data_IF_024058255307
#
_entry.id   IF_024058255307
#
_cell.length_a   1.000
_cell.length_b   1.000
_cell.length_c   1.000
_cell.angle_alpha   90.00
_cell.angle_beta   90.00
_cell.angle_gamma   90.00
#
_symmetry.space_group_name_H-M   'P 1'
#
loop_
_entity.id
_entity.type
_entity.pdbx_description
1 polymer ?
#
# COMPACT_ATOMS: atom_id res chain seq x y z
N UNK A 1 20.83 -7.44 -3.93
CA UNK A 1 19.46 -6.86 -3.91
C UNK A 1 19.63 -5.49 -2.98
N UNK A 2 19.43 -4.47 -2.73
CA UNK A 2 18.77 -3.77 -1.67
C UNK A 2 17.85 -3.85 -0.66
N UNK A 3 18.47 -4.09 0.62
CA UNK A 3 17.76 -4.48 1.73
C UNK A 3 16.39 -3.59 1.31
N UNK A 4 15.11 -4.23 1.44
CA UNK A 4 13.94 -3.67 1.86
C UNK A 4 13.42 -3.29 3.29
N UNK A 5 13.80 -1.60 3.44
CA UNK A 5 13.52 -1.40 4.83
C UNK A 5 12.34 -2.54 5.76
N UNK A 6 12.39 -2.72 7.24
CA UNK A 6 11.48 -3.49 7.61
C UNK A 6 10.15 -2.95 7.92
N UNK A 7 9.73 -1.27 7.56
CA UNK A 7 8.89 -0.32 7.61
C UNK A 7 8.19 -0.35 6.36
N UNK A 8 8.92 -0.84 4.76
CA UNK A 8 8.10 -0.92 3.57
C UNK A 8 6.91 -1.08 3.30
N UNK A 9 6.23 0.26 3.16
CA UNK A 9 4.99 0.36 2.97
C UNK A 9 4.65 0.38 1.43
N UNK A 10 4.23 -1.16 0.51
CA UNK A 10 4.30 -1.01 -0.83
C UNK A 10 3.00 -0.52 -1.16
N UNK A 11 1.67 0.03 -0.24
CA UNK A 11 0.64 0.83 -0.41
C UNK A 11 0.87 1.88 -0.40
N UNK A 12 1.43 2.61 0.48
CA UNK A 12 2.43 4.15 0.15
C UNK A 12 3.03 4.24 -0.69
N UNK A 13 4.33 3.38 -1.10
CA UNK A 13 5.42 3.33 -1.87
C UNK A 13 4.53 3.91 -3.29
N UNK A 14 3.32 2.57 -3.88
CA UNK A 14 3.03 2.64 -4.83
C UNK A 14 2.06 3.65 -5.01
N UNK A 15 1.35 4.62 -4.04
CA UNK A 15 0.72 5.61 -4.06
C UNK A 15 1.72 6.96 -4.82
N UNK A 16 2.81 6.61 -3.96
CA UNK A 16 4.20 7.76 -4.26
C UNK A 16 4.19 7.69 -5.73
N UNK A 17 4.36 6.73 -6.29
CA UNK A 17 4.90 6.30 -7.38
C UNK A 17 3.90 7.04 -8.19
N UNK A 18 2.92 6.98 -8.34
CA UNK A 18 1.72 7.31 -8.70
C UNK A 18 1.43 8.81 -8.78
N UNK A 19 1.80 9.62 -7.84
CA UNK A 19 1.74 10.62 -7.49
C UNK A 19 2.92 11.48 -8.62
N UNK A 20 4.19 10.58 -7.99
CA UNK A 20 5.28 11.29 -8.93
C UNK A 20 4.67 11.01 -10.92
N UNK A 21 4.27 10.15 -10.71
CA UNK A 21 4.09 10.07 -12.14
C UNK A 21 2.64 11.11 -13.19
N UNK A 22 1.99 11.45 -11.89
CA UNK A 22 1.11 12.72 -12.18
C UNK A 22 1.59 13.91 -12.29
N UNK A 23 2.75 14.32 -11.50
CA UNK A 23 3.68 15.33 -11.54
C UNK A 23 4.33 15.28 -12.80
N UNK A 24 5.16 14.23 -13.08
CA UNK A 24 5.85 14.18 -14.57
C UNK A 24 4.92 14.41 -15.70
N UNK A 25 3.67 14.14 -15.99
CA UNK A 25 2.81 14.17 -16.78
C UNK A 25 2.42 15.27 -17.22
N UNK A 26 2.26 16.62 -15.72
CA UNK A 26 1.72 17.57 -15.80
C UNK A 26 2.56 18.62 -16.19
N UNK A 27 4.53 17.92 -15.84
CA UNK A 27 5.64 18.82 -16.25
C UNK A 27 5.62 18.24 -17.69
N UNK A 28 5.54 17.28 -18.02
CA UNK A 28 5.37 17.00 -20.15
C UNK A 28 4.43 17.88 -20.32
N UNK A 29 2.92 17.82 -19.45
CA UNK A 29 1.80 18.54 -20.61
C UNK A 29 2.60 19.94 -20.62
N UNK A 30 3.14 20.68 -19.40
CA UNK A 30 3.74 22.02 -19.75
C UNK A 30 4.42 22.21 -20.82
N UNK A 31 5.34 21.71 -20.65
CA UNK A 31 6.56 21.10 -21.72
C UNK A 31 5.55 21.69 -23.09
N UNK A 32 5.30 20.34 -23.10
CA UNK A 32 4.64 20.62 -24.72
C UNK A 32 3.29 21.49 -24.99
N UNK A 33 3.05 22.39 -24.26
CA UNK A 33 2.13 23.16 -24.27
C UNK A 33 3.00 24.64 -24.66
N UNK A 34 3.96 24.81 -24.37
CA UNK A 34 4.96 25.97 -24.27
C UNK A 34 5.56 25.51 -25.80
N UNK A 35 6.07 24.25 -26.24
CA UNK A 35 6.35 23.88 -27.83
C UNK A 35 5.02 24.58 -28.91
N UNK A 36 3.82 24.13 -28.29
CA UNK A 36 2.64 23.83 -29.23
C UNK A 36 2.56 25.08 -29.38
N UNK A 37 2.73 26.65 -28.23
CA UNK A 37 2.43 27.49 -28.39
C UNK A 37 3.81 28.55 -29.19
N UNK A 38 4.77 28.17 -29.16
CA UNK A 38 5.86 28.81 -30.00
C UNK A 38 5.13 28.40 -31.30
N UNK A 39 5.20 27.24 -31.65
CA UNK A 39 4.99 25.97 -32.90
C UNK A 39 4.15 27.14 -33.30
N UNK A 40 2.65 27.44 -32.95
CA UNK A 40 1.11 28.12 -33.17
C UNK A 40 1.78 29.60 -33.71
N UNK A 41 2.82 29.84 -32.64
CA UNK A 41 3.35 31.85 -33.34
C UNK A 41 3.91 31.86 -34.44
N UNK A 42 4.67 30.52 -34.61
CA UNK A 42 5.59 30.60 -35.89
C UNK A 42 4.78 30.37 -36.97
N UNK A 43 3.70 29.22 -36.88
CA UNK A 43 2.76 29.29 -37.69
C UNK A 43 2.00 30.38 -38.17
N UNK A 44 1.37 31.10 -37.36
CA UNK A 44 0.80 32.48 -37.81
C UNK A 44 1.48 33.11 -38.05
N UNK A 45 3.17 33.55 -38.12
CA UNK A 45 3.64 34.77 -38.69
C UNK A 45 3.63 34.03 -40.18
N UNK A 46 4.11 33.02 -39.97
CA UNK A 46 4.25 32.17 -41.90
C UNK A 46 2.83 32.49 -42.63
N UNK A 47 2.26 32.89 -41.89
CA UNK A 47 0.32 33.42 -42.85
C UNK A 47 0.58 34.20 -43.00
N UNK A 48 0.64 35.48 -42.13
CA UNK A 48 1.22 37.08 -42.01
C UNK A 48 1.46 37.65 -43.59
N UNK A 49 0.46 37.91 -44.67
CA UNK A 49 0.42 38.44 -46.16
C UNK A 49 2.11 39.52 -46.01
N UNK A 50 2.40 40.00 -45.19
CA UNK A 50 3.34 41.63 -44.93
C UNK A 50 4.57 40.76 -45.31
N UNK A 51 5.15 39.68 -44.04
CA UNK A 51 6.17 38.76 -44.00
C UNK A 51 6.38 37.87 -45.59
N UNK A 52 5.72 37.49 -46.44
CA UNK A 52 6.03 37.06 -47.71
C UNK A 52 5.93 37.97 -48.50
N UNK A 53 5.58 39.36 -48.43
CA UNK A 53 6.23 40.69 -49.20
C UNK A 53 7.60 41.33 -48.74
N UNK A 54 8.21 40.52 -47.89
CA UNK A 54 9.59 41.36 -47.28
C UNK A 54 10.47 40.63 -47.59
N UNK A 55 10.60 39.93 -48.22
CA UNK A 55 11.92 38.69 -48.53
C UNK A 55 12.51 39.31 -49.87
N UNK A 56 14.03 39.63 -49.25
CA UNK A 56 14.86 39.76 -50.73
C UNK A 56 15.78 38.97 -51.24
N UNK A 57 15.39 38.30 -52.25
CA UNK A 57 15.74 37.69 -53.12
C UNK A 57 17.37 37.15 -53.18
N UNK A 58 17.76 38.29 -52.47
CA UNK A 58 19.86 37.78 -52.45
C UNK A 58 19.67 36.93 -51.48
N UNK A 59 18.81 36.74 -49.42
CA UNK A 59 18.97 36.40 -48.74
C UNK A 59 18.98 34.69 -48.69
N UNK A 60 18.46 34.65 -50.11
CA UNK A 60 18.01 32.62 -49.74
C UNK A 60 19.13 31.75 -49.93
N UNK A 61 20.47 32.24 -50.20
CA UNK A 61 21.49 31.34 -51.02
C UNK A 61 22.66 30.72 -49.53
N UNK A 62 22.39 31.68 -48.55
CA UNK A 62 23.29 32.01 -47.32
C UNK A 62 23.09 31.03 -45.53
N UNK A 63 21.88 30.16 -45.91
CA UNK A 63 21.47 29.71 -44.72
C UNK A 63 21.43 27.76 -45.14
N UNK A 64 22.06 26.87 -44.91
CA UNK A 64 21.90 25.97 -44.84
C UNK A 64 20.59 25.34 -44.25
N UNK A 65 20.07 24.43 -45.40
CA UNK A 65 18.70 24.11 -44.75
C UNK A 65 18.26 23.11 -43.68
N UNK A 66 18.31 24.32 -42.29
CA UNK A 66 17.75 23.90 -41.53
C UNK A 66 16.89 23.10 -41.10
N UNK A 67 16.09 22.13 -41.58
CA UNK A 67 14.82 20.99 -41.70
C UNK A 67 13.73 21.88 -40.73
N UNK A 68 12.79 22.61 -41.22
CA UNK A 68 12.29 23.59 -40.52
C UNK A 68 10.90 22.95 -41.36
N UNK A 69 10.80 21.77 -40.87
CA UNK A 69 9.53 21.13 -41.04
C UNK A 69 8.35 22.63 -40.83
N UNK A 70 7.63 22.06 -41.19
CA UNK A 70 5.77 22.80 -41.70
C UNK A 70 5.53 23.69 -40.40
N UNK A 71 5.75 24.68 -40.04
CA UNK A 71 4.78 25.22 -38.42
C UNK A 71 4.06 25.18 -38.06
N UNK A 72 2.79 24.81 -39.32
CA UNK A 72 1.39 24.25 -38.58
C UNK A 72 1.36 23.03 -38.25
N UNK A 73 1.88 22.13 -39.14
CA UNK A 73 2.28 20.60 -38.49
C UNK A 73 3.08 20.38 -37.85
N UNK A 74 3.88 20.88 -37.21
CA UNK A 74 4.50 21.28 -35.90
C UNK A 74 3.43 21.57 -34.86
N UNK A 75 2.53 22.39 -34.88
CA UNK A 75 1.75 23.29 -33.78
C UNK A 75 0.89 21.54 -33.94
N UNK A 76 0.19 21.65 -34.88
CA UNK A 76 -0.81 20.23 -34.56
C UNK A 76 -0.03 18.82 -33.97
N UNK A 77 1.00 18.51 -34.03
CA UNK A 77 1.68 17.27 -33.68
C UNK A 77 2.15 17.51 -31.85
N UNK A 78 2.58 18.97 -31.59
CA UNK A 78 2.96 19.21 -30.19
C UNK A 78 1.15 19.34 -29.06
N UNK A 79 0.38 19.84 -30.12
CA UNK A 79 -1.16 19.83 -29.49
C UNK A 79 -1.81 18.55 -29.55
N UNK A 80 -1.58 17.64 -30.27
CA UNK A 80 -2.14 16.23 -29.96
C UNK A 80 -0.99 15.39 -28.71
N UNK A 81 0.03 15.78 -28.74
CA UNK A 81 0.71 15.14 -27.78
C UNK A 81 0.53 15.88 -26.20
N UNK A 82 -0.17 17.24 -26.42
CA UNK A 82 -0.50 17.61 -24.73
C UNK A 82 -1.74 16.88 -24.52
N UNK A 83 -2.77 16.85 -25.53
CA UNK A 83 -4.08 16.35 -25.45
C UNK A 83 -3.68 14.87 -24.89
N UNK A 84 -2.66 14.29 -25.39
CA UNK A 84 -2.66 12.87 -25.11
C UNK A 84 -2.46 13.09 -23.87
N UNK A 85 -1.04 13.22 -23.10
CA UNK A 85 -0.66 13.47 -21.73
C UNK A 85 -1.58 13.71 -20.73
N UNK A 86 -2.42 14.92 -21.23
CA UNK A 86 -3.37 15.07 -19.89
C UNK A 86 -4.72 14.54 -19.93
N UNK A 87 -4.78 13.51 -21.38
CA UNK A 87 -5.32 12.32 -21.21
C UNK A 87 -5.33 11.27 -19.76
N UNK A 88 -3.97 11.28 -20.25
CA UNK A 88 -3.13 10.01 -19.48
C UNK A 88 -2.99 10.28 -18.03
N UNK A 89 -3.03 11.84 -17.67
CA UNK A 89 -2.55 12.36 -16.08
C UNK A 89 -4.22 12.14 -15.80
N UNK A 90 -5.22 12.11 -16.59
CA UNK A 90 -6.15 12.55 -16.18
C UNK A 90 -7.30 10.84 -15.49
N UNK A 91 -6.43 10.16 -16.48
CA UNK A 91 -6.67 8.52 -16.21
C UNK A 91 -6.49 7.95 -14.89
N UNK A 92 -4.82 8.45 -14.69
CA UNK A 92 -4.08 8.13 -13.78
C UNK A 92 -4.68 8.45 -12.60
N UNK A 93 -5.19 9.97 -12.40
CA UNK A 93 -5.58 10.38 -11.52
C UNK A 93 -7.02 10.03 -10.86
N UNK A 94 -8.11 9.62 -12.03
CA UNK A 94 -9.22 8.94 -11.71
C UNK A 94 -8.84 7.39 -11.14
N UNK A 95 -7.86 6.72 -11.86
CA UNK A 95 -7.32 5.16 -11.36
C UNK A 95 -6.95 4.88 -9.70
N UNK A 96 -5.88 6.48 -9.42
CA UNK A 96 -5.29 6.72 -8.03
C UNK A 96 -7.18 7.20 -7.05
N UNK A 97 -8.22 8.00 -7.39
CA UNK A 97 -9.22 8.46 -6.90
C UNK A 97 -9.88 7.24 -6.34
N UNK A 98 -10.44 5.69 -7.89
CA UNK A 98 -10.84 5.09 -7.39
C UNK A 98 -10.64 3.70 -6.45
N UNK A 99 -9.14 3.98 -6.49
CA UNK A 99 -8.14 2.82 -5.77
C UNK A 99 -8.17 3.34 -3.50
N UNK A 100 -7.88 4.39 -3.94
CA UNK A 100 -7.86 5.51 -2.58
C UNK A 100 -9.41 6.42 -2.41
N UNK A 101 -10.07 6.08 -2.74
CA UNK A 101 -11.57 6.92 -2.62
C UNK A 101 -10.92 8.69 -2.24
N UNK A 102 -12.21 9.21 -1.42
CA UNK A 102 -12.21 10.59 -1.05
C UNK A 102 -10.78 10.38 -0.21
N UNK A 103 -10.55 12.03 0.56
CA UNK A 103 -9.47 12.30 1.28
C UNK A 103 -10.03 11.37 2.74
N UNK A 104 -11.56 11.47 3.22
CA UNK A 104 -11.89 10.93 4.30
C UNK A 104 -11.97 9.22 4.42
N UNK A 105 -12.42 8.79 3.06
CA UNK A 105 -12.29 6.97 2.81
C UNK A 105 -10.40 6.38 3.19
N UNK A 106 -9.78 7.10 2.91
CA UNK A 106 -8.48 7.19 3.21
C UNK A 106 -8.07 7.45 4.28
N UNK A 107 -8.84 8.33 5.45
CA UNK A 107 -8.00 8.28 6.66
C UNK A 107 -9.39 7.93 7.42
N UNK A 108 -10.42 7.33 7.18
CA UNK A 108 -11.04 5.82 7.54
C UNK A 108 -10.37 4.97 7.87
N UNK A 109 -10.23 4.57 6.64
CA UNK A 109 -9.17 3.31 6.40
C UNK A 109 -7.66 3.43 7.18
N UNK A 110 -7.12 4.05 7.26
CA UNK A 110 -5.78 4.27 7.90
C UNK A 110 -5.96 4.25 9.24
N UNK A 111 -6.99 4.83 10.08
CA UNK A 111 -7.48 4.76 11.14
C UNK A 111 -8.02 3.57 11.55
N UNK A 112 -8.75 3.10 10.75
CA UNK A 112 -9.44 1.43 11.09
C UNK A 112 -7.56 0.44 10.92
N UNK A 113 -7.06 0.65 10.57
CA UNK A 113 -5.61 -0.29 10.37
C UNK A 113 -4.78 -0.04 11.35
N UNK A 114 -4.79 1.23 11.86
CA UNK A 114 -3.70 1.81 13.03
C UNK A 114 -4.31 0.86 14.58
N UNK A 115 -5.82 1.70 14.56
CA UNK A 115 -6.62 0.64 15.29
C UNK A 115 -6.55 -0.67 15.59
N UNK A 116 -6.56 -1.63 14.60
CA UNK A 116 -6.63 -3.27 14.38
C UNK A 116 -4.95 -3.40 15.27
N UNK A 117 -4.06 -2.39 14.99
CA UNK A 117 -2.55 -2.92 15.00
C UNK A 117 -2.48 -2.88 16.51
N UNK A 118 -3.13 -1.67 17.08
CA UNK A 118 -2.83 -1.21 18.41
C UNK A 118 -4.01 -2.01 19.44
N UNK A 119 -5.22 -2.48 19.23
CA UNK A 119 -5.48 -3.21 20.28
C UNK A 119 -5.09 -4.61 20.24
N UNK A 120 -4.55 -4.89 18.44
CA UNK A 120 -3.65 -6.35 19.04
C UNK A 120 -2.08 -6.26 19.99
N UNK A 121 -1.45 -5.03 20.30
CA UNK A 121 -0.72 -4.60 20.77
C UNK A 121 -1.11 -4.88 22.30
N UNK A 122 -2.76 -4.02 22.93
CA UNK A 122 -2.61 -3.48 24.11
C UNK A 122 -3.20 -5.34 24.75
N UNK A 123 -4.10 -5.72 23.70
CA UNK A 123 -4.84 -7.15 24.43
C UNK A 123 -4.26 -8.34 23.99
N UNK A 124 -3.62 -8.29 23.32
CA UNK A 124 -2.79 -9.58 22.87
C UNK A 124 -1.44 -10.47 23.41
N UNK A 125 -1.66 -9.57 24.83
CA UNK A 125 -1.39 -10.24 26.47
C UNK A 125 -2.35 -10.27 27.33
N UNK A 126 -3.34 -11.78 27.34
CA UNK A 126 -3.57 -11.97 28.20
C UNK A 126 -3.86 -11.87 29.81
N UNK A 127 -2.71 -12.19 30.49
CA UNK A 127 -2.27 -12.44 31.78
C UNK A 127 -2.70 -10.91 32.45
N UNK A 128 -2.90 -10.12 32.07
CA UNK A 128 -3.22 -8.51 32.50
C UNK A 128 -4.57 -7.99 31.97
N UNK A 129 -5.27 -8.43 31.64
CA UNK A 129 -6.43 -7.60 31.20
C UNK A 129 -6.61 -5.88 31.95
N UNK A 130 -6.87 -5.96 33.14
CA UNK A 130 -7.01 -4.54 34.10
C UNK A 130 -5.65 -3.71 33.55
N UNK A 131 -4.17 -3.54 32.88
CA UNK A 131 -3.52 -3.65 32.53
C UNK A 131 -4.55 -3.07 31.06
N UNK A 132 -4.60 -3.60 30.66
CA UNK A 132 -4.62 -3.80 28.82
C UNK A 132 -5.77 -2.56 28.63
N UNK A 133 -6.91 -2.78 29.78
CA UNK A 133 -8.17 -1.79 29.26
C UNK A 133 -7.79 -0.31 30.02
N UNK A 134 -6.81 -0.22 30.79
CA UNK A 134 -6.14 1.07 31.11
C UNK A 134 -5.29 1.41 30.04
N UNK A 135 -4.72 0.43 29.18
CA UNK A 135 -3.83 1.33 27.77
C UNK A 135 -4.81 1.27 27.13
N UNK A 136 -6.09 0.92 26.61
CA UNK A 136 -6.86 0.95 25.81
C UNK A 136 -7.15 2.24 25.80
N UNK A 137 -8.12 2.66 27.03
CA UNK A 137 -8.42 4.22 27.24
C UNK A 137 -7.31 5.22 27.11
N UNK A 138 -5.95 4.96 27.24
CA UNK A 138 -5.17 6.08 27.25
C UNK A 138 -5.33 6.25 25.46
N UNK A 139 -4.92 5.06 25.03
CA UNK A 139 -4.85 5.19 23.34
C UNK A 139 -5.67 5.14 22.62
N UNK A 140 -7.53 5.32 23.03
CA UNK A 140 -8.75 5.79 22.76
C UNK A 140 -8.47 7.17 22.49
N UNK A 141 -7.72 7.71 23.65
CA UNK A 141 -7.97 9.72 24.19
C UNK A 141 -6.66 9.80 23.11
N UNK A 142 -5.30 9.41 22.98
CA UNK A 142 -4.68 9.73 21.86
C UNK A 142 -5.20 9.52 20.44
N UNK A 143 -5.76 8.88 20.10
CA UNK A 143 -6.40 8.45 18.83
C UNK A 143 -7.27 9.24 18.75
N UNK A 144 -8.14 9.70 19.15
CA UNK A 144 -9.13 10.99 19.52
C UNK A 144 -8.71 12.52 18.92
N UNK A 145 -7.33 12.70 19.63
CA UNK A 145 -6.28 13.48 19.65
C UNK A 145 -5.80 13.81 18.26
N UNK A 146 -5.38 12.66 17.70
CA UNK A 146 -4.39 12.58 16.40
C UNK A 146 -5.11 13.05 15.53
N UNK A 147 -6.81 12.09 15.39
CA UNK A 147 -7.19 12.21 14.16
C UNK A 147 -8.41 13.30 14.18
N UNK A 148 -8.36 13.92 15.18
CA UNK A 148 -9.57 15.37 15.16
C UNK A 148 -8.93 15.94 14.57
N UNK A 149 -7.71 16.67 13.97
CA UNK A 149 -7.06 17.45 13.63
C UNK A 149 -6.96 17.11 12.27
N UNK A 150 -8.09 17.57 11.37
CA UNK A 150 -8.59 18.01 10.05
C UNK A 150 -7.36 18.59 8.90
N UNK A 151 -6.41 18.88 9.81
CA UNK A 151 -5.41 19.92 8.24
C UNK A 151 -4.30 18.91 8.59
N UNK A 152 -3.87 18.13 9.85
CA UNK A 152 -3.02 16.76 9.60
C UNK A 152 -2.91 15.68 8.52
N UNK A 153 -2.42 15.76 7.57
CA UNK A 153 -2.93 14.63 6.63
C UNK A 153 -2.00 13.36 7.38
N UNK A 154 -2.56 13.08 8.36
CA UNK A 154 -2.09 11.73 8.86
C UNK A 154 -2.53 10.16 8.23
N UNK A 155 -3.14 10.55 7.05
CA UNK A 155 -3.32 9.01 6.26
C UNK A 155 -2.49 8.99 4.99
N UNK A 156 -2.07 10.23 5.07
CA UNK A 156 -0.47 10.13 4.06
C UNK A 156 1.01 9.27 5.02
N UNK A 157 0.89 9.29 6.03
CA UNK A 157 1.88 8.80 6.61
C UNK A 157 1.86 7.26 6.69
N UNK A 158 2.97 6.62 7.09
CA UNK A 158 2.63 4.87 7.11
C UNK A 158 2.41 4.74 8.45
N UNK A 159 1.41 3.53 8.18
CA UNK A 159 1.11 2.81 9.50
C UNK A 159 1.84 2.46 10.30
N UNK A 160 3.06 2.12 10.24
CA UNK A 160 3.68 1.48 11.31
C UNK A 160 4.33 2.66 12.04
N UNK A 161 4.65 3.54 11.28
CA UNK A 161 5.12 4.89 11.80
C UNK A 161 4.58 5.51 13.42
N UNK A 162 2.93 5.68 12.78
CA UNK A 162 1.72 6.63 13.34
C UNK A 162 2.05 5.65 14.58
N UNK A 163 1.78 4.00 14.50
CA UNK A 163 1.66 3.05 15.39
C UNK A 163 2.96 3.76 16.28
N UNK A 164 4.08 3.04 15.91
CA UNK A 164 5.26 3.15 16.68
C UNK A 164 5.16 4.79 17.44
N UNK A 165 4.71 5.72 16.57
CA UNK A 165 4.62 7.11 17.57
C UNK A 165 3.50 7.44 18.83
N UNK A 166 2.36 6.55 18.77
CA UNK A 166 1.50 6.57 19.48
C UNK A 166 1.39 5.33 20.88
N UNK A 167 2.77 4.43 20.14
CA UNK A 167 2.81 3.23 21.47
C UNK A 167 4.26 3.56 22.57
N UNK A 168 5.08 4.47 21.56
CA UNK A 168 6.34 5.03 22.25
C UNK A 168 5.64 5.86 23.72
N UNK A 169 4.79 6.55 23.30
CA UNK A 169 4.17 7.10 24.72
C UNK A 169 3.39 6.01 25.78
N UNK A 170 3.36 5.18 25.13
CA UNK A 170 2.30 4.46 26.38
C UNK A 170 3.68 3.17 27.19
N UNK A 171 4.70 3.18 27.06
CA UNK A 171 5.46 2.22 27.28
C UNK A 171 5.60 0.98 26.27
N UNK A 172 4.82 1.10 25.47
CA UNK A 172 4.82 -0.42 23.88
C UNK A 172 5.74 -0.60 23.39
N UNK A 173 6.77 0.39 22.90
CA UNK A 173 7.67 0.32 22.14
C UNK A 173 8.84 -0.98 22.19
N UNK A 174 9.11 -1.65 23.22
CA UNK A 174 9.72 -2.93 23.29
C UNK A 174 8.53 -3.91 22.61
N UNK A 175 7.54 -3.66 23.21
CA UNK A 175 6.32 -5.28 22.50
C UNK A 175 6.25 -4.48 21.14
N UNK A 176 6.25 -3.44 20.69
CA UNK A 176 6.41 -3.43 18.98
C UNK A 176 7.43 -3.22 18.56
N UNK A 177 8.80 -3.20 19.20
CA UNK A 177 10.11 -4.04 18.12
C UNK A 177 10.28 -5.33 18.13
N UNK A 178 9.79 -6.07 18.75
CA UNK A 178 9.85 -7.38 18.98
C UNK A 178 8.56 -8.13 17.76
N UNK A 179 7.32 -7.24 17.61
CA UNK A 179 6.47 -7.78 16.91
C UNK A 179 6.56 -7.41 15.71
N UNK A 180 7.00 -6.31 15.26
CA UNK A 180 7.43 -5.36 14.01
C UNK A 180 7.78 -6.30 12.80
N UNK A 181 8.83 -7.04 13.06
CA UNK A 181 9.52 -7.70 11.63
C UNK A 181 8.94 -8.73 11.08
N UNK A 182 7.22 -9.42 11.85
CA UNK A 182 6.47 -10.15 11.69
C UNK A 182 5.45 -9.60 11.21
N UNK A 183 5.21 -8.50 11.67
CA UNK A 183 3.91 -7.63 11.12
C UNK A 183 3.90 -6.54 10.43
N UNK A 184 5.22 -6.38 9.51
CA UNK A 184 4.69 -5.84 7.73
C UNK A 184 3.70 -6.60 7.31
N UNK A 185 2.87 -5.89 7.03
CA UNK A 185 1.22 -6.03 6.25
C UNK A 185 2.07 -6.27 4.81
N UNK A 186 2.06 -7.79 4.67
CA UNK A 186 2.05 -8.38 3.18
C UNK A 186 1.08 -7.47 2.29
N UNK A 187 1.25 -7.15 1.29
CA UNK A 187 0.48 -6.38 0.48
C UNK A 187 -0.93 -6.68 0.21
N UNK A 188 -2.04 -6.50 0.71
CA UNK A 188 -3.15 -7.42 0.14
C UNK A 188 -3.29 -8.04 -1.32
N UNK A 189 -3.13 -9.03 -1.73
CA UNK A 189 -3.39 -9.85 -2.80
C UNK A 189 -4.51 -9.18 -3.30
N UNK A 190 -4.12 -8.29 -4.70
CA UNK A 190 -5.18 -8.04 -5.47
C UNK A 190 -5.91 -9.03 -6.11
N UNK A 191 -6.99 -8.52 -6.78
CA UNK A 191 -8.01 -9.52 -7.32
C UNK A 191 -7.43 -10.42 -8.28
N UNK A 192 -7.18 -11.70 -8.10
CA UNK A 192 -6.24 -12.76 -9.69
C UNK A 192 -7.05 -12.23 -11.06
N UNK A 193 -6.17 -11.72 -11.88
CA UNK A 193 -6.39 -11.18 -13.23
C UNK A 193 -5.92 -12.52 -14.07
N UNK A 194 -6.40 -12.32 -15.47
CA UNK A 194 -5.64 -13.36 -16.11
C UNK A 194 -7.31 -14.28 -16.73
N UNK A 195 -6.94 -15.02 -17.53
CA UNK A 195 -7.89 -15.95 -18.06
C UNK A 195 -8.51 -16.99 -16.69
N UNK A 196 -9.92 -17.07 -16.96
CA UNK A 196 -10.68 -17.99 -16.02
C UNK A 196 -10.32 -19.30 -15.67
N UNK A 197 -9.08 -19.74 -15.87
CA UNK A 197 -8.22 -20.99 -15.49
C UNK A 197 -7.53 -20.40 -14.73
N UNK A 198 -6.84 -19.63 -15.03
CA UNK A 198 -5.90 -18.61 -14.07
C UNK A 198 -6.00 -17.93 -12.66
N UNK A 199 -7.44 -17.63 -12.89
CA UNK A 199 -8.13 -17.28 -11.66
C UNK A 199 -8.26 -18.00 -11.35
N UNK A 200 -9.03 -18.89 -11.41
CA UNK A 200 -9.45 -20.62 -10.73
C UNK A 200 -8.07 -21.66 -9.84
N UNK A 201 -7.08 -21.35 -10.83
CA UNK A 201 -5.88 -22.48 -10.49
C UNK A 201 -5.27 -20.77 -8.92
N UNK A 202 -4.98 -19.57 -9.41
CA UNK A 202 -4.63 -18.88 -8.62
C UNK A 202 -5.58 -18.97 -6.84
N UNK A 203 -6.74 -19.18 -7.32
CA UNK A 203 -7.70 -18.98 -5.93
C UNK A 203 -7.58 -20.47 -5.60
N UNK A 204 -7.38 -21.44 -5.93
CA UNK A 204 -7.10 -22.76 -5.62
C UNK A 204 -5.68 -22.69 -4.68
N UNK A 205 -4.45 -22.00 -5.03
CA UNK A 205 -3.70 -22.32 -4.37
C UNK A 205 -3.58 -21.60 -3.98
N UNK A 206 -3.79 -20.23 -3.22
CA UNK A 206 -4.29 -19.42 -1.75
C UNK A 206 -4.77 -20.13 -1.24
N UNK A 207 -5.99 -20.85 -1.38
CA UNK A 207 -7.48 -21.57 -0.17
C UNK A 207 -6.01 -22.95 0.56
N UNK A 208 -5.21 -23.46 -0.52
CA UNK A 208 -4.48 -24.45 0.15
C UNK A 208 -3.58 -24.04 1.07
N UNK A 209 -2.58 -22.72 0.41
CA UNK A 209 -1.78 -22.05 1.54
C UNK A 209 -2.03 -21.68 2.61
N UNK A 210 -3.52 -21.30 3.13
CA UNK A 210 -4.07 -20.90 3.79
C UNK A 210 -4.39 -22.32 4.61
N UNK A 211 -5.10 -23.28 4.30
CA UNK A 211 -5.78 -24.48 4.87
C UNK A 211 -4.46 -25.19 5.28
N UNK A 212 -3.12 -25.24 4.62
CA UNK A 212 -2.37 -25.96 4.87
C UNK A 212 -1.72 -25.07 6.46
N UNK A 213 -1.52 -24.02 6.42
CA UNK A 213 -1.29 -22.79 7.35
C UNK A 213 -1.85 -22.79 8.67
N UNK A 214 -3.00 -22.94 8.16
CA UNK A 214 -4.42 -23.47 9.65
C UNK A 214 -4.12 -24.75 10.16
N UNK A 215 -3.69 -25.90 9.25
CA UNK A 215 -3.77 -27.65 9.69
C UNK A 215 -2.57 -27.08 10.65
N UNK A 216 -1.00 -26.49 10.10
CA UNK A 216 -0.10 -26.46 11.11
C UNK A 216 0.10 -25.94 12.22
N UNK A 217 -0.66 -24.81 11.97
CA UNK A 217 -1.18 -24.59 13.21
C UNK A 217 -1.74 -25.06 14.64
N UNK A 218 -3.11 -25.86 13.71
CA UNK A 218 -3.47 -26.45 14.76
C UNK A 218 -2.70 -28.12 14.85
N UNK A 219 -1.95 -28.69 14.47
CA UNK A 219 -0.84 -29.48 15.14
C UNK A 219 0.12 -28.99 16.35
N UNK A 220 0.68 -27.68 16.00
CA UNK A 220 1.46 -26.96 16.94
C UNK A 220 0.59 -26.40 18.37
N UNK A 221 -0.35 -26.10 18.04
CA UNK A 221 -1.32 -25.45 19.53
C UNK A 221 -2.40 -25.89 19.75
N UNK A 222 -2.93 -26.96 19.10
CA UNK A 222 -4.49 -26.87 19.44
C UNK A 222 -4.06 -28.57 20.40
N UNK A 223 -5.56 -28.69 21.62
CA UNK A 223 -5.22 -29.53 22.51
C UNK A 223 -5.69 -31.06 21.50
N UNK A 224 -4.91 -32.04 21.65
CA UNK A 224 -5.39 -32.94 21.12
C UNK A 224 -6.90 -33.63 20.46
N UNK A 225 -7.32 -33.28 21.86
CA UNK A 225 -9.04 -33.38 21.89
C UNK A 225 -9.65 -33.23 21.16
N UNK A 226 -9.36 -31.67 20.55
CA UNK A 226 -10.21 -30.54 19.86
C UNK A 226 -9.32 -30.89 18.56
N UNK A 227 -8.03 -30.91 18.26
CA UNK A 227 -7.73 -30.84 16.30
C UNK A 227 -8.73 -31.71 15.33
N UNK A 228 -8.75 -32.41 15.88
CA UNK A 228 -9.82 -33.34 14.86
C UNK A 228 -11.40 -32.59 14.40
N UNK A 229 -11.63 -32.06 15.49
CA UNK A 229 -13.14 -30.88 15.16
C UNK A 229 -12.59 -29.95 14.65
N UNK A 230 -11.70 -29.17 14.89
CA UNK A 230 -10.76 -27.83 14.15
C UNK A 230 -10.54 -28.52 12.57
N UNK A 231 -10.05 -29.07 12.29
CA UNK A 231 -9.90 -29.68 11.02
C UNK A 231 -10.71 -30.33 9.93
N UNK A 232 -11.58 -30.30 10.68
CA UNK A 232 -12.92 -30.59 10.13
C UNK A 232 -13.72 -29.72 10.13
N UNK A 233 -14.22 -28.40 10.71
CA UNK A 233 -14.65 -27.58 10.91
C UNK A 233 -14.08 -26.58 9.60
N UNK A 234 -12.33 -26.43 9.48
CA UNK A 234 -11.95 -25.99 8.30
C UNK A 234 -12.55 -26.61 6.76
N UNK A 235 -11.81 -27.40 7.04
CA UNK A 235 -12.27 -28.61 5.56
C UNK A 235 -14.02 -27.86 5.15
N UNK A 236 -15.02 -27.75 6.08
CA UNK A 236 -16.29 -27.16 5.89
C UNK A 236 -16.30 -25.61 5.28
N UNK A 237 -15.62 -25.12 6.26
CA UNK A 237 -15.20 -23.46 5.66
C UNK A 237 -14.29 -23.27 4.33
N UNK A 238 -13.41 -24.09 3.74
CA UNK A 238 -12.74 -23.88 3.09
C UNK A 238 -13.62 -24.34 1.30
N UNK A 239 -14.60 -24.81 1.94
CA UNK A 239 -15.71 -25.05 0.36
C UNK A 239 -16.86 -23.65 0.64
N UNK A 240 -17.06 -22.24 1.46
CA UNK A 240 -17.50 -21.65 1.48
C UNK A 240 -17.63 -20.57 0.58
N UNK A 241 -18.63 -19.98 0.10
CA UNK A 241 -18.30 -19.11 -1.29
C UNK A 241 -17.92 -17.48 -0.23
N UNK A 242 -17.95 -17.16 0.68
CA UNK A 242 -17.66 -16.01 1.39
C UNK A 242 -15.90 -16.18 1.47
N UNK A 243 -15.14 -17.89 1.58
CA UNK A 243 -14.09 -17.88 1.11
C UNK A 243 -13.10 -17.06 0.25
N UNK A 244 -14.01 -17.48 -0.72
CA UNK A 244 -13.22 -16.59 -1.98
C UNK A 244 -13.17 -15.39 -1.62
N UNK A 245 -14.12 -14.52 -1.34
CA UNK A 245 -14.45 -13.37 -1.11
C UNK A 245 -13.15 -13.06 -0.42
N UNK A 246 -12.76 -13.54 0.27
CA UNK A 246 -12.20 -13.15 1.78
C UNK A 246 -10.50 -13.62 1.21
N UNK A 247 -10.34 -14.11 0.34
CA UNK A 247 -8.98 -14.46 -0.36
C UNK A 247 -8.63 -13.64 -1.30
N UNK A 248 -9.74 -13.32 -2.18
CA UNK A 248 -9.31 -12.08 -2.71
C UNK A 248 -9.07 -10.77 -2.49
N UNK A 249 -9.59 -10.38 -1.29
CA UNK A 249 -9.81 -9.11 -0.55
C UNK A 249 -8.72 -9.03 0.31
N UNK A 250 -8.38 -10.25 1.07
CA UNK A 250 -7.50 -10.00 2.73
C UNK A 250 -6.39 -10.69 2.28
N UNK A 251 -5.35 -9.54 2.82
CA UNK A 251 -3.92 -10.50 3.24
C UNK A 251 -4.18 -12.08 3.80
N UNK A 252 -2.64 -12.72 2.97
CA UNK A 252 -2.93 -14.15 4.03
C UNK A 252 -2.97 -14.29 5.79
N UNK A 253 -2.52 -13.31 6.23
CA UNK A 253 -2.54 -13.65 7.12
C UNK A 253 -3.27 -13.05 8.01
N UNK A 254 -4.38 -12.18 7.61
CA UNK A 254 -5.39 -11.72 7.45
C UNK A 254 -6.89 -12.71 7.41
N UNK A 255 -6.94 -12.95 6.41
CA UNK A 255 -7.78 -14.24 5.39
C UNK A 255 -6.96 -15.58 7.20
N UNK A 256 -6.18 -15.69 7.12
CA UNK A 256 -6.06 -17.21 8.43
C UNK A 256 -6.35 -16.39 9.17
N UNK A 257 -6.19 -15.83 10.21
CA UNK A 257 -6.58 -15.13 11.38
C UNK A 257 -8.39 -15.03 11.82
N UNK A 258 -8.72 -14.61 10.72
CA UNK A 258 -10.54 -14.60 10.93
C UNK A 258 -11.17 -16.07 10.19
N UNK A 259 -10.42 -16.69 9.63
CA UNK A 259 -10.62 -18.46 9.23
C UNK A 259 -10.48 -19.18 10.86
N UNK A 260 -9.52 -19.07 11.32
CA UNK A 260 -9.34 -19.66 12.51
C UNK A 260 -10.04 -19.45 13.64
N UNK A 261 -10.31 -17.67 13.67
CA UNK A 261 -11.51 -17.43 14.65
C UNK A 261 -12.88 -17.90 14.16
N UNK A 262 -13.43 -17.93 12.72
CA UNK A 262 -14.74 -18.57 12.52
C UNK A 262 -14.71 -20.10 13.08
N UNK A 263 -13.79 -20.63 13.25
CA UNK A 263 -13.34 -21.98 13.76
C UNK A 263 -13.47 -22.03 15.16
N UNK A 264 -13.30 -21.02 15.75
CA UNK A 264 -12.97 -20.96 17.61
C UNK A 264 -11.77 -21.41 18.05
N UNK A 265 -10.60 -21.14 17.09
CA UNK A 265 -9.07 -21.43 17.52
C UNK A 265 -8.47 -20.12 17.31
N UNK A 266 -8.21 -19.69 18.22
CA UNK A 266 -6.97 -18.58 18.23
C UNK A 266 -5.58 -18.66 18.18
N UNK A 267 -5.18 -18.58 17.27
CA UNK A 267 -3.70 -18.94 16.94
C UNK A 267 -3.14 -17.49 17.19
N UNK A 268 -3.70 -16.59 17.30
CA UNK A 268 -2.75 -15.36 18.12
C UNK A 268 -3.00 -15.30 19.89
N UNK A 269 -3.61 -15.93 20.78
CA UNK A 269 -3.32 -16.30 21.91
C UNK A 269 -2.79 -17.25 22.34
N UNK A 270 -2.95 -18.51 21.36
CA UNK A 270 -2.12 -20.04 21.36
C UNK A 270 -0.78 -20.23 20.83
N UNK A 271 -0.12 -19.27 20.40
CA UNK A 271 1.36 -18.54 20.20
C UNK A 271 2.11 -18.39 21.04
N UNK A 272 2.55 -19.22 22.21
CA UNK A 272 2.86 -18.67 23.43
C UNK A 272 4.54 -19.12 22.71
N UNK A 273 5.05 -18.81 21.92
CA UNK A 273 6.56 -19.30 21.32
C UNK A 273 7.47 -19.18 22.92
N UNK A 274 7.97 -20.40 23.29
CA UNK A 274 8.69 -20.57 24.49
C UNK A 274 9.87 -19.84 23.52
N UNK A 275 10.45 -18.49 24.07
CA UNK A 275 11.09 -17.80 24.25
C UNK A 275 12.32 -18.64 25.16
N UNK A 276 12.52 -19.72 24.32
CA UNK A 276 14.00 -19.94 25.09
C UNK A 276 14.59 -18.75 25.65
N UNK A 277 14.76 -19.33 27.01
CA UNK A 277 15.10 -18.47 28.08
C UNK A 277 16.67 -18.13 27.62
N UNK A 278 17.42 -17.29 27.17
CA UNK A 278 18.86 -17.05 27.19
C UNK A 278 18.91 -16.42 28.44
N UNK A 279 19.18 -17.53 29.43
CA UNK A 279 19.21 -17.67 30.67
C UNK A 279 21.04 -16.85 30.59
N UNK A 280 21.28 -16.01 30.87
CA UNK A 280 22.79 -15.06 31.21
C UNK A 280 23.52 -16.31 32.28
N UNK A 281 24.51 -15.96 31.81
CA UNK A 281 25.41 -17.21 31.83
C UNK A 281 25.86 -16.80 33.11
N UNK A 282 25.30 -17.24 34.22
CA UNK A 282 25.82 -17.07 35.93
C UNK A 282 27.60 -17.94 35.35
N UNK A 283 28.60 -17.58 35.36
CA UNK A 283 29.72 -18.08 35.60
C UNK A 283 29.81 -18.75 37.22
N UNK A 284 30.76 -20.00 36.93
CA UNK A 284 30.76 -20.05 38.69
C UNK A 284 31.25 -19.63 39.25
N UNK A 285 31.40 -18.97 40.70
CA UNK A 285 32.04 -18.66 41.55
C UNK A 285 33.23 -19.36 41.78
N UNK A 286 34.50 -19.36 41.55
CA UNK A 286 36.09 -18.91 41.44
C UNK A 286 35.95 -18.69 43.39
N UNK A 287 36.10 -20.23 43.76
CA UNK A 287 36.37 -20.09 45.62
C UNK A 287 37.69 -20.90 45.71
N UNK A 288 39.14 -19.94 45.95
CA UNK A 288 39.89 -20.53 47.04
C UNK A 288 41.33 -21.00 45.86
#
# INVERSE_FOLDING_TARGET
>A
MKEIPADFDPQAYGRGCALQQCEMLTRLAEIGMQLAETAGARALAAQDPAAQASMPAEAAEAQPPAVAGDPGLAFARYAHLVRQTLAQRARAVQDLCARDGGRDDRRARHREQVETQIDRLVWGDVENRGRAAALDLQVAQAFAGLYRDQEDPVEDRPVGSVVAGLVCGLGLAGKWNRLAPHRVSRPRPGRPDGSPEEIRAERARRRAAVAAWIEQAVDDLAEPAVAADIRAGLAVRMREPDVETLLDTESFGTAVVRLCRSLGFDIENDLDIPLENDDGAEAPPDSS
#
